data_IF_605302652262
#
_entry.id   IF_605302652262
#
_cell.length_a   1.000
_cell.length_b   1.000
_cell.length_c   1.000
_cell.angle_alpha   90.00
_cell.angle_beta   90.00
_cell.angle_gamma   90.00
#
_symmetry.space_group_name_H-M   'P 1'
#
loop_
_entity.id
_entity.type
_entity.pdbx_description
1 polymer ?
#
# COMPACT_ATOMS: atom_id res chain seq x y z
N UNK A 1 6.48 29.61 52.48
CA UNK A 1 4.76 29.24 51.72
C UNK A 1 5.48 28.54 50.72
N UNK A 2 4.09 27.18 50.73
CA UNK A 2 4.14 26.50 49.62
C UNK A 2 3.87 26.60 48.22
N UNK A 3 5.28 26.98 47.63
CA UNK A 3 5.02 26.71 46.02
C UNK A 3 4.39 25.75 45.34
N UNK A 4 4.18 24.43 46.06
CA UNK A 4 3.25 23.41 45.39
C UNK A 4 2.07 23.14 45.97
N UNK A 5 1.53 24.46 46.44
CA UNK A 5 0.10 24.13 46.60
C UNK A 5 -0.50 25.74 45.76
N UNK A 6 0.07 26.23 45.44
CA UNK A 6 -0.68 27.68 44.21
C UNK A 6 -1.22 26.79 42.80
N UNK A 7 -2.40 26.53 42.85
CA UNK A 7 -3.39 25.77 41.87
C UNK A 7 -2.67 25.78 40.80
N UNK A 8 -2.12 27.08 40.20
CA UNK A 8 -1.21 27.29 38.87
C UNK A 8 -0.10 26.73 38.42
N UNK A 9 0.68 26.68 39.51
CA UNK A 9 2.02 25.71 39.50
C UNK A 9 1.60 24.12 39.55
N UNK A 10 0.64 23.69 40.17
CA UNK A 10 -0.03 22.06 40.18
C UNK A 10 -0.38 22.32 38.32
N UNK A 11 -1.25 23.09 37.80
CA UNK A 11 -1.47 23.09 36.52
C UNK A 11 -0.43 22.63 35.26
N UNK A 12 0.76 23.60 35.48
CA UNK A 12 1.98 23.43 35.02
C UNK A 12 2.42 21.90 35.24
N UNK A 13 2.74 21.56 36.44
CA UNK A 13 3.13 20.08 36.94
C UNK A 13 2.08 18.87 35.74
N UNK A 14 1.19 19.47 36.02
CA UNK A 14 0.18 17.88 35.16
C UNK A 14 0.16 18.42 33.47
N UNK A 15 0.73 19.73 32.88
CA UNK A 15 0.93 19.79 31.83
C UNK A 15 2.83 19.10 31.47
N UNK A 16 3.21 18.88 32.45
CA UNK A 16 4.59 18.56 31.99
C UNK A 16 4.49 16.75 31.98
N UNK A 17 3.43 16.02 32.96
CA UNK A 17 2.80 14.84 33.40
C UNK A 17 2.16 14.02 31.69
N UNK A 18 1.65 15.07 31.29
CA UNK A 18 0.38 14.74 30.15
C UNK A 18 1.66 14.73 28.63
N UNK A 19 2.56 15.55 28.60
CA UNK A 19 3.58 15.62 27.57
C UNK A 19 4.13 14.16 27.91
N UNK A 20 4.63 13.71 28.66
CA UNK A 20 5.18 12.44 29.12
C UNK A 20 4.12 11.49 28.75
N UNK A 21 2.96 11.15 29.21
CA UNK A 21 2.22 10.65 29.10
C UNK A 21 1.70 10.15 27.52
N UNK A 22 1.96 11.37 26.80
CA UNK A 22 1.13 11.71 25.18
C UNK A 22 2.89 10.61 24.52
N UNK A 23 4.42 10.49 25.31
CA UNK A 23 5.10 10.14 24.44
C UNK A 23 5.09 8.43 24.58
N UNK A 24 4.43 8.06 26.02
CA UNK A 24 4.00 6.93 25.97
C UNK A 24 2.54 5.96 25.59
N UNK A 25 1.86 7.27 24.70
CA UNK A 25 0.58 6.95 24.17
C UNK A 25 -0.36 6.50 24.92
N UNK A 26 -0.23 6.82 26.09
CA UNK A 26 -1.36 6.50 27.22
C UNK A 26 -2.24 7.92 27.18
N UNK A 27 -3.40 7.63 25.85
CA UNK A 27 -3.95 8.86 26.09
C UNK A 27 -5.08 9.47 26.58
N UNK A 28 -5.65 8.04 27.27
CA UNK A 28 -6.46 8.48 28.44
C UNK A 28 -5.85 9.21 29.82
N UNK A 29 -4.64 8.90 30.14
CA UNK A 29 -4.19 9.48 31.23
C UNK A 29 -3.86 10.69 30.78
N UNK A 30 -3.81 10.69 29.56
CA UNK A 30 -2.90 12.29 28.89
C UNK A 30 -4.13 13.05 29.02
N UNK A 31 -5.56 12.46 28.45
CA UNK A 31 -6.44 13.96 28.26
C UNK A 31 -6.93 14.07 29.98
N UNK A 32 -6.99 13.25 30.74
CA UNK A 32 -7.11 13.56 32.35
C UNK A 32 -6.15 14.44 32.66
N UNK A 33 -5.13 14.30 32.41
CA UNK A 33 -4.23 15.53 33.33
C UNK A 33 -4.40 16.97 32.23
N UNK A 34 -5.04 17.09 31.54
CA UNK A 34 -5.23 18.22 30.65
C UNK A 34 -6.51 18.97 31.25
N UNK A 35 -7.31 17.93 31.65
CA UNK A 35 -8.50 18.22 32.18
C UNK A 35 -8.66 18.62 33.64
N UNK A 36 -8.11 17.86 34.20
CA UNK A 36 -7.56 17.93 35.59
C UNK A 36 -6.77 19.59 35.52
N UNK A 37 -6.07 20.20 34.80
CA UNK A 37 -5.65 21.46 34.61
C UNK A 37 -6.20 22.71 33.99
N UNK A 38 -7.20 22.47 32.93
CA UNK A 38 -8.30 23.31 32.90
C UNK A 38 -8.97 23.81 34.03
N UNK A 39 -9.27 22.39 35.20
CA UNK A 39 -10.19 23.12 36.00
C UNK A 39 -9.28 24.05 37.16
N UNK A 40 -7.83 23.95 37.35
CA UNK A 40 -6.83 24.57 37.89
C UNK A 40 -6.69 25.95 37.32
N UNK A 41 -6.70 25.73 36.00
CA UNK A 41 -6.55 27.25 35.82
C UNK A 41 -8.19 28.12 35.51
N UNK A 42 -9.07 27.35 35.50
CA UNK A 42 -10.40 27.68 36.32
C UNK A 42 -10.83 28.85 37.24
N UNK A 43 -9.96 27.94 38.46
CA UNK A 43 -9.73 28.43 39.76
C UNK A 43 -8.93 29.75 40.43
N UNK A 44 -7.88 29.30 38.76
CA UNK A 44 -6.87 31.00 39.07
C UNK A 44 -7.23 31.88 37.99
N UNK A 45 -8.19 31.76 37.39
CA UNK A 45 -9.03 33.03 36.95
C UNK A 45 -9.96 33.51 37.48
N UNK A 46 -10.41 32.82 38.74
CA UNK A 46 -11.55 33.68 39.91
C UNK A 46 -10.90 33.76 41.05
N UNK A 47 -9.59 33.96 41.15
CA UNK A 47 -8.80 34.62 42.32
C UNK A 47 -7.67 35.25 42.37
N UNK A 48 -7.64 35.40 40.41
CA UNK A 48 -6.40 36.75 40.61
C UNK A 48 -7.66 38.28 40.15
N UNK A 49 -6.70 39.25 40.19
CA UNK A 49 -6.99 40.68 40.06
C UNK A 49 -6.66 41.47 38.79
N UNK A 50 -5.21 40.67 38.17
CA UNK A 50 -4.56 41.56 37.38
C UNK A 50 -4.80 40.77 36.08
N UNK A 51 -5.35 41.70 35.33
CA UNK A 51 -5.74 41.60 34.18
C UNK A 51 -4.72 40.94 32.80
N UNK A 52 -2.94 40.95 33.31
CA UNK A 52 -2.71 40.55 31.96
C UNK A 52 -2.64 39.14 32.46
N UNK A 53 -2.35 38.71 33.67
CA UNK A 53 -2.06 37.79 34.38
C UNK A 53 -3.28 36.73 34.02
N UNK A 54 -4.53 37.15 34.18
CA UNK A 54 -6.34 36.50 34.03
C UNK A 54 -6.08 36.43 32.24
N UNK A 55 -5.53 36.76 31.39
CA UNK A 55 -5.16 36.94 29.55
C UNK A 55 -4.76 35.69 29.30
N UNK A 56 -3.48 35.72 30.11
CA UNK A 56 -2.47 34.76 29.86
C UNK A 56 -2.51 33.28 30.59
N UNK A 57 -3.57 32.96 31.75
CA UNK A 57 -4.22 31.95 32.24
C UNK A 57 -5.41 31.58 31.43
N UNK A 58 -6.03 32.73 30.77
CA UNK A 58 -7.01 31.97 29.79
C UNK A 58 -6.66 31.34 28.48
N UNK A 59 -5.67 32.29 27.41
CA UNK A 59 -4.88 31.51 26.68
C UNK A 59 -4.72 30.15 27.39
N UNK A 60 -3.83 29.50 28.30
CA UNK A 60 -3.39 28.14 28.92
C UNK A 60 -4.57 27.35 29.17
N UNK A 61 -5.47 27.89 29.53
CA UNK A 61 -6.96 27.34 29.83
C UNK A 61 -7.70 26.64 28.24
N UNK A 62 -7.21 27.98 27.48
CA UNK A 62 -8.10 27.44 25.84
C UNK A 62 -6.65 26.45 24.79
N UNK A 63 -5.68 26.51 25.43
CA UNK A 63 -4.31 25.50 24.96
C UNK A 63 -5.11 24.08 25.59
N UNK A 64 -5.32 24.17 26.86
CA UNK A 64 -5.65 22.85 27.35
C UNK A 64 -6.88 22.51 26.67
N UNK A 65 -7.84 22.84 26.86
CA UNK A 65 -8.96 22.80 25.57
C UNK A 65 -8.86 22.10 24.81
N UNK A 66 -8.05 22.76 23.85
CA UNK A 66 -7.59 22.41 22.49
C UNK A 66 -7.24 20.77 22.45
N UNK A 67 -6.41 20.94 23.09
CA UNK A 67 -5.31 19.31 23.39
C UNK A 67 -6.27 18.80 23.75
N UNK A 68 -7.27 18.48 24.43
CA UNK A 68 -8.32 17.26 25.30
C UNK A 68 -8.73 16.97 23.99
N UNK A 69 -9.31 17.84 22.78
CA UNK A 69 -9.95 17.83 21.94
C UNK A 69 -9.14 16.73 20.65
N UNK A 70 -7.79 17.34 20.38
CA UNK A 70 -7.29 16.44 19.50
C UNK A 70 -6.67 15.64 20.14
N UNK A 71 -6.80 15.07 21.27
CA UNK A 71 -6.29 13.78 22.16
C UNK A 71 -7.01 13.09 21.80
N UNK A 72 -9.01 12.95 22.37
CA UNK A 72 -9.72 12.62 22.12
C UNK A 72 -10.21 12.19 20.76
N UNK A 73 -10.13 13.10 19.66
CA UNK A 73 -10.04 12.67 18.12
C UNK A 73 -9.19 11.40 17.31
N UNK A 74 -7.75 11.91 18.31
CA UNK A 74 -6.56 11.10 17.59
C UNK A 74 -6.95 9.50 18.62
N UNK A 75 -7.96 9.45 19.56
CA UNK A 75 -8.07 8.31 20.50
C UNK A 75 -9.47 7.91 19.19
N UNK A 76 -10.62 8.25 19.04
CA UNK A 76 -11.87 7.42 18.30
C UNK A 76 -10.90 7.16 17.05
N UNK A 77 -9.73 7.46 16.47
CA UNK A 77 -8.98 7.22 15.17
C UNK A 77 -8.51 5.86 15.61
N UNK A 78 -7.67 5.76 16.39
CA UNK A 78 -7.20 4.76 16.86
C UNK A 78 -7.94 3.56 17.20
N UNK A 79 -8.99 3.84 17.86
CA UNK A 79 -9.50 2.72 18.10
C UNK A 79 -10.90 2.24 16.86
N UNK A 80 -11.20 2.90 15.90
CA UNK A 80 -11.74 2.75 14.44
C UNK A 80 -10.51 2.01 13.83
N UNK A 81 -9.44 2.58 13.78
CA UNK A 81 -8.60 1.22 13.11
C UNK A 81 -8.01 0.46 13.83
N UNK A 82 -8.03 0.52 15.02
CA UNK A 82 -7.72 -0.98 15.62
C UNK A 82 -8.83 -2.03 15.23
N UNK A 83 -10.43 -1.86 15.38
CA UNK A 83 -11.17 -2.65 14.74
C UNK A 83 -11.40 -3.01 13.85
N UNK A 84 -11.10 -2.18 12.51
CA UNK A 84 -10.73 -2.42 11.14
C UNK A 84 -9.75 -3.68 11.10
N UNK A 85 -8.62 -3.24 11.62
CA UNK A 85 -7.63 -4.36 11.50
C UNK A 85 -7.69 -5.61 12.51
N UNK A 86 -8.53 -5.55 13.40
CA UNK A 86 -9.22 -7.27 13.75
C UNK A 86 -9.92 -7.67 12.95
N UNK A 87 -10.34 -7.34 12.21
CA UNK A 87 -11.41 -7.90 11.03
C UNK A 87 -10.52 -8.52 9.71
N UNK A 88 -9.30 -7.33 9.66
CA UNK A 88 -8.04 -7.71 8.94
C UNK A 88 -7.25 -8.56 9.43
N UNK A 89 -6.63 -9.03 10.62
CA UNK A 89 -5.57 -9.78 11.26
C UNK A 89 -5.74 -11.38 10.59
N UNK A 90 -6.88 -12.02 10.42
CA UNK A 90 -6.92 -12.98 10.03
C UNK A 90 -5.90 -13.34 8.54
N UNK A 91 -5.91 -12.47 7.47
CA UNK A 91 -5.14 -12.46 6.54
C UNK A 91 -3.95 -11.97 6.43
N UNK A 92 -3.39 -11.69 6.96
CA UNK A 92 -2.25 -10.91 7.02
C UNK A 92 -0.50 -10.96 7.32
N UNK A 93 -0.28 -12.20 8.75
CA UNK A 93 0.24 -13.12 8.78
C UNK A 93 1.59 -13.37 7.75
N UNK A 94 1.81 -12.56 6.91
CA UNK A 94 2.75 -13.09 5.96
C UNK A 94 4.14 -11.83 5.77
N UNK A 95 4.57 -11.14 6.77
CA UNK A 95 5.63 -10.60 6.64
C UNK A 95 7.32 -11.52 6.88
N UNK A 96 7.65 -12.38 6.39
CA UNK A 96 8.76 -13.47 6.52
C UNK A 96 10.00 -13.05 4.98
N UNK A 97 9.19 -11.91 4.20
CA UNK A 97 9.99 -11.48 2.99
C UNK A 97 11.70 -10.86 2.82
N UNK A 98 12.07 -10.27 3.96
CA UNK A 98 13.00 -9.96 4.18
C UNK A 98 14.56 -11.07 4.39
N UNK A 99 13.53 -12.10 5.12
CA UNK A 99 14.88 -13.47 4.87
C UNK A 99 14.83 -14.06 3.36
N UNK A 100 13.67 -13.69 2.81
CA UNK A 100 13.75 -14.73 1.46
C UNK A 100 14.37 -14.01 0.04
N UNK A 101 14.50 -12.53 0.09
CA UNK A 101 15.52 -11.76 -0.81
C UNK A 101 16.80 -12.20 -0.82
N UNK A 102 17.46 -11.97 0.38
CA UNK A 102 18.63 -12.31 0.36
C UNK A 102 19.51 -14.03 0.43
N UNK A 103 18.37 -14.42 0.69
CA UNK A 103 18.52 -16.12 0.42
C UNK A 103 18.35 -15.99 -1.16
N UNK A 104 17.38 -15.61 -1.68
CA UNK A 104 17.73 -16.08 -3.26
C UNK A 104 18.51 -15.61 -4.36
N UNK A 105 18.91 -14.02 -3.55
CA UNK A 105 20.57 -13.73 -4.21
C UNK A 105 21.26 -14.66 -4.13
N UNK A 106 22.03 -14.95 -2.85
CA UNK A 106 22.92 -16.33 -3.09
C UNK A 106 22.83 -17.56 -3.08
N UNK A 107 21.53 -17.83 -3.65
CA UNK A 107 20.85 -19.45 -4.49
C UNK A 107 21.74 -19.22 -5.62
N UNK A 108 20.87 -17.66 -6.17
CA UNK A 108 21.57 -17.42 -7.73
C UNK A 108 22.73 -17.78 -7.63
N UNK A 109 23.88 -16.74 -6.94
CA UNK A 109 24.87 -16.55 -7.23
C UNK A 109 25.68 -18.06 -7.53
N UNK A 110 25.09 -18.61 -5.98
CA UNK A 110 25.70 -20.43 -5.72
C UNK A 110 25.54 -20.56 -6.91
N UNK A 111 24.40 -21.09 -7.83
CA UNK A 111 24.07 -21.71 -8.97
C UNK A 111 24.57 -21.21 -10.08
N UNK A 112 25.30 -19.84 -10.08
CA UNK A 112 25.91 -19.32 -11.10
C UNK A 112 27.47 -20.36 -10.75
N UNK A 113 27.94 -19.98 -9.90
CA UNK A 113 29.30 -20.38 -9.62
C UNK A 113 29.41 -22.17 -9.97
N UNK A 114 28.33 -23.08 -9.67
CA UNK A 114 27.88 -24.48 -9.79
C UNK A 114 27.85 -24.21 -11.35
N UNK A 115 27.22 -23.67 -11.93
CA UNK A 115 27.19 -23.71 -13.62
C UNK A 115 28.55 -23.08 -14.27
N UNK A 116 29.74 -22.30 -14.22
CA UNK A 116 30.75 -22.03 -14.12
C UNK A 116 31.42 -23.07 -13.86
N UNK A 117 31.50 -23.73 -13.31
CA UNK A 117 32.49 -24.87 -12.73
C UNK A 117 32.16 -26.19 -13.82
N UNK A 118 31.07 -26.27 -13.88
CA UNK A 118 30.85 -26.96 -14.67
C UNK A 118 30.81 -26.89 -16.38
N UNK A 119 30.73 -25.76 -16.45
CA UNK A 119 31.28 -25.32 -18.32
C UNK A 119 32.68 -25.30 -18.22
N UNK A 120 33.31 -25.03 -17.27
CA UNK A 120 35.15 -24.93 -17.22
C UNK A 120 35.60 -26.04 -17.06
N UNK A 121 34.88 -27.27 -16.37
CA UNK A 121 35.09 -28.75 -16.79
C UNK A 121 34.82 -29.59 -17.57
N UNK A 122 33.75 -29.19 -18.48
CA UNK A 122 33.67 -30.01 -20.07
C UNK A 122 34.65 -29.15 -21.01
N UNK A 123 35.02 -27.14 -20.97
CA UNK A 123 35.85 -27.54 -21.72
C UNK A 123 37.81 -27.90 -21.24
N UNK A 124 37.73 -28.18 -20.19
CA UNK A 124 38.84 -29.10 -20.20
C UNK A 124 38.56 -30.31 -20.54
N UNK A 125 37.57 -31.27 -20.21
CA UNK A 125 37.67 -32.56 -20.88
C UNK A 125 37.96 -32.29 -22.61
N UNK A 126 37.07 -31.41 -23.24
CA UNK A 126 36.86 -31.47 -24.23
C UNK A 126 38.66 -31.45 -25.25
N UNK A 127 39.18 -30.48 -24.12
CA UNK A 127 40.39 -30.76 -24.54
C UNK A 127 41.73 -31.55 -24.72
N UNK A 128 41.46 -32.30 -23.43
CA UNK A 128 42.16 -33.99 -23.17
C UNK A 128 41.35 -34.98 -24.00
N UNK A 129 40.12 -34.65 -24.94
CA UNK A 129 39.65 -35.84 -25.99
C UNK A 129 40.11 -35.88 -27.15
N UNK A 130 40.18 -34.23 -27.39
CA UNK A 130 40.71 -34.04 -28.91
C UNK A 130 42.60 -34.33 -29.10
N UNK A 131 43.11 -34.20 -27.79
CA UNK A 131 44.63 -34.54 -27.86
C UNK A 131 44.60 -36.78 -28.12
N UNK A 132 44.26 -37.02 -27.92
CA UNK A 132 43.79 -38.45 -27.73
C UNK A 132 43.49 -39.04 -29.27
N UNK A 133 42.97 -38.49 -30.32
CA UNK A 133 42.60 -39.05 -31.45
C UNK A 133 43.74 -38.37 -32.73
N UNK A 134 44.19 -38.03 -32.22
CA UNK A 134 45.56 -37.82 -33.76
C UNK A 134 46.73 -38.93 -34.00
N UNK A 135 46.74 -40.29 -33.65
CA UNK A 135 47.39 -40.93 -34.11
C UNK A 135 46.59 -42.68 -34.23
N UNK A 136 46.03 -42.16 -35.65
CA UNK A 136 45.54 -43.07 -36.33
C UNK A 136 45.97 -43.28 -38.05
N UNK A 137 47.36 -44.19 -37.88
CA UNK A 137 47.57 -43.89 -39.38
C UNK A 137 46.67 -45.21 -40.26
N UNK A 138 46.15 -44.48 -41.58
CA UNK A 138 46.11 -45.41 -42.99
C UNK A 138 46.20 -44.73 -44.07
N UNK A 139 47.98 -45.43 -44.41
CA UNK A 139 48.09 -45.45 -45.82
C UNK A 139 47.05 -46.01 -47.15
N UNK A 140 47.15 -45.21 -48.55
CA UNK A 140 46.72 -45.88 -49.94
C UNK A 140 45.25 -46.83 -50.11
N UNK A 141 44.69 -46.02 -50.63
CA UNK A 141 44.09 -46.91 -51.97
C UNK A 141 43.60 -46.48 -53.21
N UNK A 142 43.63 -46.44 -54.49
CA UNK A 142 43.48 -45.55 -55.65
C UNK A 142 41.95 -45.89 -56.24
N UNK A 143 41.77 -45.03 -56.66
CA UNK A 143 40.62 -44.48 -57.97
C UNK A 143 39.08 -45.63 -58.21
N UNK A 144 38.16 -44.62 -57.86
CA UNK A 144 37.56 -44.18 -59.20
C UNK A 144 35.80 -43.70 -58.77
N UNK A 145 35.79 -42.69 -59.70
CA UNK A 145 34.48 -42.39 -60.06
C UNK A 145 32.99 -43.00 -59.47
N UNK A 146 32.39 -41.73 -58.50
CA UNK A 146 31.10 -41.19 -58.52
C UNK A 146 30.70 -40.35 -58.00
N UNK A 147 29.75 -39.12 -58.30
CA UNK A 147 29.98 -37.64 -57.84
C UNK A 147 29.32 -38.28 -56.72
N UNK A 148 29.85 -37.64 -55.38
CA UNK A 148 28.75 -37.18 -53.86
C UNK A 148 27.44 -36.86 -54.31
N UNK A 149 26.40 -37.16 -54.27
CA UNK A 149 25.38 -36.94 -53.98
C UNK A 149 25.24 -36.11 -52.33
N UNK A 150 25.57 -34.41 -52.84
CA UNK A 150 25.71 -33.56 -51.39
C UNK A 150 24.53 -33.53 -50.58
N UNK A 151 24.17 -34.95 -49.58
CA UNK A 151 23.18 -34.47 -49.15
C UNK A 151 23.42 -33.87 -47.80
N UNK A 152 22.83 -32.65 -47.32
CA UNK A 152 23.33 -31.98 -46.41
C UNK A 152 23.46 -32.17 -45.09
N UNK A 153 24.16 -33.26 -44.48
CA UNK A 153 24.66 -33.54 -43.49
C UNK A 153 24.91 -32.19 -42.38
N UNK A 154 23.95 -31.30 -41.96
CA UNK A 154 24.04 -30.82 -40.89
C UNK A 154 24.99 -32.04 -39.79
N UNK A 155 26.74 -31.89 -40.33
CA UNK A 155 26.91 -31.95 -38.68
C UNK A 155 25.95 -31.72 -37.17
N UNK A 156 26.62 -32.37 -35.94
CA UNK A 156 26.31 -31.73 -34.80
C UNK A 156 27.65 -30.78 -34.55
N UNK A 157 26.97 -29.58 -33.89
CA UNK A 157 28.06 -28.81 -33.61
C UNK A 157 29.32 -29.16 -33.10
N UNK A 158 29.92 -28.99 -32.81
CA UNK A 158 31.54 -28.87 -32.68
C UNK A 158 31.21 -29.19 -31.03
N UNK A 159 31.54 -29.78 -29.79
CA UNK A 159 31.40 -29.59 -28.02
C UNK A 159 32.24 -28.36 -28.13
N UNK A 160 33.19 -28.06 -28.74
CA UNK A 160 34.21 -26.92 -28.17
C UNK A 160 33.41 -25.92 -28.83
N UNK A 161 32.27 -25.47 -29.52
CA UNK A 161 31.48 -24.70 -30.43
C UNK A 161 30.28 -24.44 -29.39
N UNK A 162 29.59 -25.48 -28.90
CA UNK A 162 28.26 -25.65 -28.10
C UNK A 162 29.06 -24.95 -26.32
N UNK A 163 30.41 -25.13 -26.20
CA UNK A 163 30.63 -24.72 -24.90
C UNK A 163 31.06 -23.52 -24.99
N UNK A 164 31.65 -22.69 -25.82
CA UNK A 164 31.76 -21.07 -26.44
C UNK A 164 30.38 -20.23 -26.38
N UNK A 165 29.38 -21.08 -26.93
CA UNK A 165 27.82 -20.59 -26.54
C UNK A 165 27.49 -20.41 -25.29
N UNK A 166 27.47 -21.99 -24.82
CA UNK A 166 27.32 -21.88 -23.11
C UNK A 166 27.68 -20.73 -22.77
N UNK A 167 29.32 -20.50 -22.51
CA UNK A 167 29.78 -19.43 -22.06
C UNK A 167 29.16 -18.15 -22.12
N UNK A 168 28.92 -17.61 -23.48
CA UNK A 168 28.47 -16.43 -23.69
C UNK A 168 27.35 -16.32 -23.11
N UNK A 169 26.01 -17.47 -23.05
CA UNK A 169 25.00 -17.01 -22.75
C UNK A 169 24.88 -17.23 -21.40
N UNK A 170 25.78 -17.65 -20.78
CA UNK A 170 26.21 -17.91 -19.17
C UNK A 170 26.39 -16.43 -18.42
N UNK A 171 27.28 -15.74 -19.77
CA UNK A 171 27.64 -14.16 -19.50
C UNK A 171 26.15 -12.88 -19.78
N UNK A 172 25.82 -13.59 -20.74
CA UNK A 172 24.08 -13.01 -20.59
C UNK A 172 23.30 -12.41 -19.74
N UNK A 173 23.41 -13.88 -19.40
CA UNK A 173 22.35 -13.73 -17.97
C UNK A 173 22.70 -13.31 -16.70
N UNK A 174 24.05 -13.32 -16.68
CA UNK A 174 24.46 -12.94 -15.67
C UNK A 174 24.43 -11.41 -15.76
N UNK A 175 24.67 -10.30 -16.32
CA UNK A 175 24.14 -9.53 -16.81
C UNK A 175 22.64 -8.79 -16.75
N UNK A 176 22.17 -9.50 -16.95
CA UNK A 176 20.43 -9.31 -17.22
C UNK A 176 20.39 -9.71 -15.34
N UNK A 177 20.60 -10.41 -14.45
CA UNK A 177 20.28 -10.45 -13.17
C UNK A 177 21.07 -9.22 -12.76
N UNK A 178 22.37 -8.95 -13.03
CA UNK A 178 23.19 -7.95 -12.15
C UNK A 178 22.15 -6.70 -13.02
N UNK A 179 21.55 -6.68 -14.10
CA UNK A 179 20.48 -5.50 -14.33
C UNK A 179 19.39 -5.11 -13.22
N UNK A 180 18.60 -6.35 -13.05
CA UNK A 180 17.88 -6.40 -12.37
C UNK A 180 18.23 -6.28 -11.01
N UNK A 181 19.05 -6.43 -10.08
CA UNK A 181 19.71 -6.13 -8.54
C UNK A 181 19.78 -4.88 -8.13
N UNK A 182 20.30 -4.43 -9.79
CA UNK A 182 20.70 -2.90 -9.31
C UNK A 182 19.49 -2.17 -9.64
N UNK A 183 18.40 -2.46 -10.04
CA UNK A 183 16.53 -1.85 -10.13
C UNK A 183 16.15 -1.78 -9.12
N UNK A 184 16.74 -3.03 -8.12
CA UNK A 184 15.65 -3.23 -7.08
C UNK A 184 16.26 -2.31 -6.05
N UNK A 185 17.54 -2.35 -6.17
CA UNK A 185 18.35 -1.02 -5.20
C UNK A 185 18.12 0.40 -5.76
N UNK A 186 18.21 0.51 -6.82
CA UNK A 186 17.38 2.00 -7.11
C UNK A 186 15.99 2.04 -7.13
N UNK A 187 14.82 1.20 -6.66
CA UNK A 187 14.04 1.12 -6.12
C UNK A 187 13.56 1.56 -4.82
N UNK A 188 14.88 0.45 -4.17
CA UNK A 188 15.01 0.37 -2.73
C UNK A 188 14.98 1.78 -2.15
N UNK A 189 15.88 2.51 -3.23
CA UNK A 189 16.76 4.01 -2.33
C UNK A 189 15.38 5.07 -2.89
N UNK A 190 14.74 4.89 -3.98
CA UNK A 190 13.77 6.06 -3.91
C UNK A 190 12.52 5.51 -3.05
N UNK A 191 11.99 4.38 -2.52
CA UNK A 191 11.34 4.19 -1.19
C UNK A 191 11.78 4.83 -0.01
N UNK A 192 13.01 4.93 0.45
CA UNK A 192 13.62 5.42 1.13
C UNK A 192 13.52 6.86 1.17
N UNK A 193 14.06 7.56 0.04
CA UNK A 193 13.25 9.06 -0.50
C UNK A 193 12.52 9.27 0.00
N UNK A 194 10.98 8.61 -0.68
CA UNK A 194 9.80 9.03 -0.70
C UNK A 194 8.97 8.99 0.81
N UNK A 195 9.47 7.91 1.50
CA UNK A 195 9.47 7.29 3.17
C UNK A 195 10.20 8.87 3.78
N UNK A 196 11.55 9.54 3.45
CA UNK A 196 11.61 10.54 4.43
C UNK A 196 11.03 11.77 4.04
N UNK A 197 10.57 12.10 2.57
CA UNK A 197 9.80 13.39 1.89
C UNK A 197 8.32 13.14 2.76
N UNK A 198 7.84 12.05 3.01
CA UNK A 198 6.64 12.04 3.82
C UNK A 198 6.78 12.09 5.26
N UNK A 199 7.99 11.54 5.71
CA UNK A 199 7.90 11.99 7.07
C UNK A 199 8.35 13.76 6.97
N UNK A 200 9.50 14.34 6.47
CA UNK A 200 9.69 15.35 6.21
C UNK A 200 8.01 16.71 5.94
N UNK A 201 7.22 15.94 5.02
CA UNK A 201 5.95 16.96 4.95
C UNK A 201 4.98 17.03 6.34
N UNK A 202 5.26 15.95 7.37
CA UNK A 202 4.83 16.12 8.80
C UNK A 202 5.17 16.92 9.33
N UNK A 203 5.97 18.13 9.07
CA UNK A 203 6.19 19.17 9.93
C UNK A 203 5.19 20.42 10.67
N UNK A 204 4.56 20.50 10.04
CA UNK A 204 3.50 21.40 10.36
C UNK A 204 1.84 20.75 10.96
N UNK A 205 2.58 20.10 12.40
CA UNK A 205 1.97 19.51 13.35
C UNK A 205 0.56 20.67 13.21
N UNK A 206 1.24 21.64 13.94
CA UNK A 206 -0.12 23.24 14.02
C UNK A 206 -1.52 22.68 13.12
N UNK A 207 -1.16 23.12 11.97
CA UNK A 207 -2.05 23.26 10.66
C UNK A 207 -2.69 21.90 10.39
N UNK A 208 -1.74 20.39 10.90
CA UNK A 208 -2.70 19.47 10.90
C UNK A 208 -3.43 19.06 11.63
N UNK A 209 -3.32 19.59 13.33
CA UNK A 209 -4.12 19.62 14.36
C UNK A 209 -5.64 20.64 14.21
N UNK A 210 -5.25 21.85 13.75
CA UNK A 210 -6.17 23.15 13.58
C UNK A 210 -7.33 22.22 12.39
N UNK A 211 -6.95 21.81 11.16
CA UNK A 211 -7.35 21.04 10.02
C UNK A 211 -8.29 19.77 10.79
N UNK A 212 -7.78 19.13 11.88
CA UNK A 212 -8.56 17.62 12.50
C UNK A 212 -9.50 18.70 13.54
N UNK A 213 -9.56 19.18 14.16
CA UNK A 213 -10.32 19.88 15.35
C UNK A 213 -11.78 20.50 13.73
N UNK A 214 -11.20 21.98 13.22
CA UNK A 214 -12.39 22.33 11.51
C UNK A 214 -13.10 20.98 11.44
N UNK A 215 -12.52 19.70 11.02
CA UNK A 215 -13.34 18.82 10.36
C UNK A 215 -14.14 17.75 11.15
N UNK A 216 -14.00 17.57 12.55
CA UNK A 216 -14.79 17.13 13.40
C UNK A 216 -16.14 18.18 13.94
N UNK A 217 -15.90 19.56 13.88
CA UNK A 217 -16.88 20.59 13.89
C UNK A 217 -18.11 20.37 12.75
N UNK A 218 -17.42 20.34 11.10
CA UNK A 218 -18.05 19.81 10.23
C UNK A 218 -18.91 19.27 10.51
N UNK A 219 -18.42 17.62 10.99
CA UNK A 219 -19.12 16.58 10.46
C UNK A 219 -20.03 16.43 11.83
N UNK A 220 -20.05 17.50 13.45
CA UNK A 220 -21.25 17.41 13.80
C UNK A 220 -22.09 18.46 13.52
N UNK A 221 -22.14 19.01 13.23
CA UNK A 221 -22.82 20.07 11.85
C UNK A 221 -23.43 18.85 10.78
N UNK A 222 -22.79 18.43 9.76
CA UNK A 222 -23.13 17.61 9.04
C UNK A 222 -24.69 16.20 10.25
N UNK A 223 -24.03 15.92 11.33
CA UNK A 223 -24.93 15.02 12.15
C UNK A 223 -26.13 16.15 12.54
N UNK A 224 -26.15 16.92 12.77
CA UNK A 224 -27.30 17.98 13.86
C UNK A 224 -27.92 18.35 12.03
N UNK A 225 -27.47 18.93 11.09
CA UNK A 225 -28.21 19.20 9.78
C UNK A 225 -29.16 17.29 9.49
N UNK A 226 -28.40 16.73 9.50
CA UNK A 226 -29.39 14.96 8.96
C UNK A 226 -30.26 14.75 10.18
N UNK A 227 -30.03 14.85 11.31
CA UNK A 227 -30.97 14.91 12.52
C UNK A 227 -32.56 15.54 12.06
N UNK A 228 -32.17 17.01 11.66
CA UNK A 228 -32.92 18.07 11.88
C UNK A 228 -33.57 17.75 10.12
N UNK A 229 -33.38 17.16 9.17
CA UNK A 229 -33.73 16.40 8.06
C UNK A 229 -35.01 15.20 8.23
N UNK A 230 -34.41 14.76 9.28
CA UNK A 230 -35.21 13.12 9.75
C UNK A 230 -35.78 14.00 10.31
N UNK A 231 -36.49 14.79 11.15
CA UNK A 231 -37.13 15.12 12.03
C UNK A 231 -38.55 16.17 11.02
N UNK A 232 -38.17 16.50 10.29
CA UNK A 232 -38.96 17.13 9.11
C UNK A 232 -39.80 16.43 7.94
N UNK A 233 -38.66 14.80 7.57
CA UNK A 233 -39.27 13.82 7.15
C UNK A 233 -40.70 13.71 7.71
N UNK A 234 -40.26 12.91 9.13
CA UNK A 234 -41.46 12.74 10.40
C UNK A 234 -42.73 13.28 9.87
N UNK A 235 -42.28 14.92 10.35
CA UNK A 235 -43.52 15.57 10.57
C UNK A 235 -43.85 15.57 9.39
N UNK A 236 -43.20 16.00 8.07
CA UNK A 236 -44.02 15.64 6.25
C UNK A 236 -45.14 14.03 6.23
N UNK A 237 -44.38 13.49 6.86
CA UNK A 237 -45.29 11.97 6.96
C UNK A 237 -46.94 12.04 7.49
N UNK A 238 -46.59 12.21 8.94
CA UNK A 238 -47.85 12.63 9.84
C UNK A 238 -48.95 13.66 8.85
N UNK A 239 -48.27 14.94 8.32
CA UNK A 239 -49.15 15.75 7.87
C UNK A 239 -49.82 15.38 6.13
N UNK A 240 -49.05 13.82 5.59
CA UNK A 240 -49.61 13.82 4.77
C UNK A 240 -50.51 12.44 4.71
N UNK A 241 -50.37 11.40 6.28
CA UNK A 241 -51.37 10.97 6.65
C UNK A 241 -52.41 11.49 7.46
N UNK A 242 -52.52 12.79 7.79
CA UNK A 242 -53.83 13.25 7.84
C UNK A 242 -54.31 13.82 6.62
N UNK A 243 -53.87 14.60 5.54
CA UNK A 243 -54.49 14.84 4.66
C UNK A 243 -54.70 13.68 3.68
N UNK A 244 -54.87 12.59 3.84
CA UNK A 244 -55.45 11.27 3.24
C UNK A 244 -56.15 10.86 3.81
N UNK A 245 -56.40 11.05 5.61
CA UNK A 245 -57.82 10.31 6.21
C UNK A 245 -58.69 11.11 6.42
N UNK A 246 -58.50 12.43 5.37
CA UNK A 246 -59.54 13.11 5.14
C UNK A 246 -60.10 13.40 4.17
N UNK A 247 -60.06 12.90 3.65
CA UNK A 247 -60.49 12.33 1.80
C UNK A 247 -60.98 11.15 1.83
N UNK A 248 -62.20 10.29 2.86
CA UNK A 248 -62.96 9.22 2.79
C UNK A 248 -63.79 9.40 2.65
N UNK A 249 -64.51 10.02 1.25
CA UNK A 249 -65.87 10.14 0.83
C UNK A 249 -65.97 8.36 -0.12
N UNK A 250 -67.04 7.90 0.76
CA UNK A 250 -67.63 6.45 0.14
C UNK A 250 -68.03 6.71 -0.98
N UNK A 251 -67.25 5.79 -1.66
CA UNK A 251 -67.81 5.29 -3.00
C UNK A 251 -67.00 3.56 -3.37
N UNK A 252 -67.40 2.89 -3.65
CA UNK A 252 -67.62 1.69 -4.20
C UNK A 252 -67.98 1.90 -5.71
N UNK A 253 -66.98 1.10 -6.34
CA UNK A 253 -66.65 -0.39 -7.43
C UNK A 253 -66.12 -0.19 -8.50
N UNK A 254 -65.43 -1.48 -8.12
CA UNK A 254 -65.10 -1.91 -9.54
C UNK A 254 -63.76 -2.40 -9.96
N UNK A 255 -63.05 -3.25 -9.99
CA UNK A 255 -62.60 -4.49 -10.85
C UNK A 255 -61.19 -3.67 -11.83
N UNK A 256 -60.38 -5.00 -11.56
CA UNK A 256 -59.51 -5.60 -12.77
C UNK A 256 -57.94 -4.62 -12.64
N UNK A 257 -57.29 -5.92 -12.62
CA UNK A 257 -55.69 -5.77 -13.18
C UNK A 257 -54.19 -5.13 -12.56
N UNK A 258 -53.82 -5.79 -11.67
CA UNK A 258 -52.38 -5.63 -11.75
C UNK A 258 -51.57 -6.13 -12.73
N UNK A 259 -50.59 -5.33 -13.46
CA UNK A 259 -49.54 -5.47 -14.31
C UNK A 259 -48.49 -4.17 -13.76
N UNK A 260 -47.20 -4.79 -13.62
CA UNK A 260 -46.06 -4.02 -13.70
C UNK A 260 -45.50 -3.71 -14.65
N UNK A 261 -45.14 -2.04 -14.98
CA UNK A 261 -44.11 -0.85 -16.05
C UNK A 261 -43.99 -0.31 -15.19
N UNK A 262 -42.66 -0.24 -14.55
CA UNK A 262 -41.33 0.59 -15.70
C UNK A 262 -41.52 1.52 -16.76
N UNK A 263 -40.26 2.37 -16.28
CA UNK A 263 -39.71 3.92 -16.83
C UNK A 263 -40.33 5.03 -15.91
N UNK A 264 -40.35 6.00 -15.84
CA UNK A 264 -38.84 6.52 -15.94
C UNK A 264 -38.52 7.84 -15.00
N UNK A 265 -37.20 7.94 -14.44
CA UNK A 265 -37.39 9.42 -13.63
C UNK A 265 -36.33 9.94 -14.51
N UNK A 266 -36.38 11.37 -15.24
CA UNK A 266 -35.39 11.52 -15.40
C UNK A 266 -34.69 12.34 -15.40
N UNK A 267 -33.07 12.11 -15.25
CA UNK A 267 -31.87 12.97 -14.79
C UNK A 267 -31.93 13.86 -15.91
N UNK A 268 -32.48 15.33 -14.97
CA UNK A 268 -32.00 16.60 -15.89
C UNK A 268 -31.66 17.62 -14.41
N UNK A 269 -30.70 17.34 -13.75
CA UNK A 269 -29.93 18.28 -12.60
C UNK A 269 -28.79 17.77 -12.16
N UNK A 270 -28.12 16.98 -13.21
CA UNK A 270 -26.26 17.48 -13.09
C UNK A 270 -25.62 17.93 -14.10
N UNK A 271 -26.15 18.80 -14.74
CA UNK A 271 -25.09 19.45 -15.81
C UNK A 271 -25.08 21.37 -15.01
N UNK A 272 -24.76 21.54 -13.47
CA UNK A 272 -24.65 23.21 -13.48
C UNK A 272 -23.74 22.69 -12.22
N UNK A 273 -22.25 22.27 -12.51
CA UNK A 273 -21.34 22.20 -12.32
C UNK A 273 -19.94 22.48 -12.80
N UNK A 274 -18.97 23.43 -12.92
CA UNK A 274 -18.34 23.81 -13.30
C UNK A 274 -17.20 22.77 -13.59
N UNK A 275 -16.72 22.19 -15.50
CA UNK A 275 -15.91 21.41 -15.20
C UNK A 275 -14.21 22.02 -15.24
N UNK A 276 -13.83 21.13 -14.20
CA UNK A 276 -12.48 21.37 -14.14
C UNK A 276 -11.89 20.70 -15.14
N UNK A 277 -11.23 21.00 -16.20
CA UNK A 277 -10.16 20.32 -16.94
C UNK A 277 -8.83 19.73 -16.35
N UNK A 278 -9.72 18.43 -16.29
CA UNK A 278 -8.75 17.36 -15.70
C UNK A 278 -7.67 16.85 -17.20
N UNK A 279 -6.67 17.54 -17.95
CA UNK A 279 -5.84 16.86 -18.72
C UNK A 279 -5.51 15.20 -18.45
N UNK A 280 -6.38 14.42 -18.71
CA UNK A 280 -5.39 12.93 -18.74
C UNK A 280 -4.08 12.75 -18.50
N UNK A 281 -2.77 12.61 -17.54
CA UNK A 281 -1.49 12.59 -17.60
C UNK A 281 -1.44 11.02 -19.11
N UNK A 282 -0.90 10.98 -19.94
CA UNK A 282 -0.43 10.11 -21.11
C UNK A 282 0.29 9.34 -19.89
N UNK A 283 -0.43 8.15 -19.33
CA UNK A 283 0.74 7.07 -19.17
C UNK A 283 0.80 6.10 -20.36
N UNK A 284 2.84 6.01 -20.76
CA UNK A 284 2.71 4.98 -22.17
C UNK A 284 1.96 3.81 -21.80
N UNK A 285 1.09 3.10 -23.13
CA UNK A 285 0.68 2.33 -22.87
C UNK A 285 2.02 1.04 -23.11
N UNK A 286 1.69 0.52 -22.01
CA UNK A 286 2.25 -0.96 -21.52
C UNK A 286 1.76 -1.86 -22.56
N UNK A 287 2.18 -2.50 -23.76
CA UNK A 287 1.93 -3.57 -24.41
C UNK A 287 1.83 -4.94 -23.79
N UNK A 288 0.58 -4.87 -23.23
CA UNK A 288 1.11 -6.65 -22.55
C UNK A 288 0.49 -7.56 -23.72
N UNK A 289 0.63 -7.53 -24.78
CA UNK A 289 0.23 -8.84 -26.23
C UNK A 289 1.88 -9.15 -26.11
N UNK A 290 2.86 -8.80 -25.72
CA UNK A 290 4.16 -9.56 -25.70
C UNK A 290 4.34 -10.20 -24.71
N UNK A 291 3.46 -10.74 -23.86
CA UNK A 291 3.72 -11.52 -22.74
C UNK A 291 2.63 -12.94 -23.33
N UNK A 292 1.86 -12.76 -24.26
CA UNK A 292 1.05 -13.91 -24.59
C UNK A 292 2.06 -15.17 -25.57
N UNK A 293 2.96 -14.56 -26.09
CA UNK A 293 3.94 -15.59 -27.05
C UNK A 293 4.74 -15.96 -26.13
N UNK A 294 5.07 -16.36 -25.15
CA UNK A 294 5.72 -17.74 -24.58
C UNK A 294 4.95 -18.68 -24.08
N UNK A 295 4.86 -19.65 -25.05
CA UNK A 295 4.69 -21.39 -25.06
C UNK A 295 6.20 -21.79 -24.35
N UNK A 296 5.59 -22.63 -23.16
CA UNK A 296 6.71 -23.32 -22.79
C UNK A 296 6.69 -24.23 -24.01
N UNK A 297 8.45 -24.95 -24.20
CA UNK A 297 8.44 -25.98 -24.84
C UNK A 297 7.75 -27.09 -24.08
N UNK A 298 6.50 -28.18 -24.57
CA UNK A 298 6.07 -29.33 -23.90
C UNK A 298 7.23 -30.11 -23.25
N UNK A 299 8.14 -30.27 -22.19
CA UNK A 299 9.34 -30.93 -22.10
C UNK A 299 8.59 -32.42 -22.39
N UNK A 300 8.88 -33.12 -22.80
CA UNK A 300 8.73 -34.87 -23.12
C UNK A 300 9.12 -35.50 -21.75
N UNK A 301 7.78 -36.29 -21.13
CA UNK A 301 7.42 -37.11 -20.66
C UNK A 301 8.63 -38.44 -20.10
N UNK A 302 9.30 -38.56 -21.08
CA UNK A 302 10.12 -39.92 -21.46
C UNK A 302 11.45 -39.68 -20.69
N UNK A 303 11.66 -38.70 -20.15
CA UNK A 303 13.05 -38.57 -18.86
C UNK A 303 13.06 -38.66 -17.84
N UNK A 304 11.77 -38.86 -17.59
CA UNK A 304 11.89 -39.68 -15.74
C UNK A 304 11.46 -41.15 -16.00
N UNK A 305 12.88 -41.44 -16.26
CA UNK A 305 13.03 -43.12 -16.20
C UNK A 305 12.90 -43.52 -14.75
N UNK A 306 11.72 -44.17 -14.36
CA UNK A 306 11.59 -44.66 -13.04
C UNK A 306 11.87 -46.29 -13.47
N UNK A 307 13.60 -46.33 -12.93
CA UNK A 307 14.20 -47.80 -12.70
C UNK A 307 14.09 -48.55 -11.80
N UNK A 308 13.16 -49.76 -11.64
CA UNK A 308 12.75 -50.44 -10.63
C UNK A 308 12.45 -50.00 -9.50
#
# INVERSE_FOLDING_TARGET
>A
MDMDKAPLNRAHQLERKAETLSRQKKMDECIQCHVEAVELYKKCLQLGDNKQALESIQLQKEWNERQIRLLQLKKSYLERTKEETKYRGITLSKNSTKETVDNLEAKIFRNFETHDSLIGYLAQRGIIAQDRHYQGTIEEAEEKDESPFVVGNKHPKDDSIVIEELKELSGQLRESVQGMLNQLDDRQIKLEQIIEKVKNSKLDKSSEEELLIQLDDRNKEIGQLRAYIKDLELEKCDKEEISNNNLKTTTESSETSSSATEFDLDNTELNSLPQLEVNPISVPGIDISAFKQFRLPEVNRKLLGKSE
#
